data_IF_402031092928
#
_entry.id   IF_402031092928
#
_cell.length_a   1.000
_cell.length_b   1.000
_cell.length_c   1.000
_cell.angle_alpha   90.00
_cell.angle_beta   90.00
_cell.angle_gamma   90.00
#
_symmetry.space_group_name_H-M   'P 1'
#
loop_
_entity.id
_entity.type
_entity.pdbx_description
1 polymer ?
#
# COMPACT_ATOMS: atom_id res chain seq x y z
N UNK A 1 -26.31 3.26 -26.01
CA UNK A 1 -26.31 1.80 -26.44
C UNK A 1 -24.74 1.55 -25.67
N UNK A 2 -23.66 1.86 -27.18
CA UNK A 2 -22.54 1.52 -26.51
C UNK A 2 -22.01 1.66 -25.36
N UNK A 3 -21.83 2.61 -24.56
CA UNK A 3 -21.47 2.86 -23.79
C UNK A 3 -21.45 1.98 -22.23
N UNK A 4 -22.73 1.55 -22.08
CA UNK A 4 -23.21 0.54 -21.26
C UNK A 4 -22.87 -1.03 -21.75
N UNK A 5 -22.91 -0.99 -22.97
CA UNK A 5 -21.72 -2.32 -23.23
C UNK A 5 -20.48 -2.39 -22.82
N UNK A 6 -20.04 -1.44 -23.18
CA UNK A 6 -18.62 -1.12 -22.72
C UNK A 6 -18.33 -1.33 -21.11
N UNK A 7 -19.53 -0.87 -20.23
CA UNK A 7 -19.39 -0.85 -18.86
C UNK A 7 -19.74 -2.15 -18.11
N UNK A 8 -20.64 -2.82 -19.21
CA UNK A 8 -20.91 -4.30 -18.90
C UNK A 8 -20.69 -5.49 -19.33
N UNK A 9 -19.33 -4.80 -20.44
CA UNK A 9 -18.28 -6.25 -21.12
C UNK A 9 -19.07 -7.17 -21.71
N UNK A 10 -20.38 -6.66 -22.35
CA UNK A 10 -21.22 -7.40 -22.98
C UNK A 10 -20.95 -7.67 -24.24
N UNK A 11 -20.70 -8.97 -24.41
CA UNK A 11 -20.26 -9.92 -25.77
C UNK A 11 -18.60 -9.95 -25.75
N UNK A 12 -17.85 -9.88 -24.31
CA UNK A 12 -16.73 -10.16 -24.28
C UNK A 12 -16.50 -11.48 -23.75
N UNK A 13 -15.56 -12.32 -23.91
CA UNK A 13 -15.48 -14.17 -23.57
C UNK A 13 -15.68 -13.55 -21.47
N UNK A 14 -16.79 -14.72 -21.20
CA UNK A 14 -16.30 -14.75 -19.74
C UNK A 14 -15.30 -15.55 -19.33
N UNK A 15 -14.59 -14.86 -18.42
CA UNK A 15 -13.36 -15.93 -18.05
C UNK A 15 -13.91 -16.12 -16.56
N UNK A 16 -13.60 -17.82 -16.58
CA UNK A 16 -14.09 -18.59 -15.70
C UNK A 16 -13.67 -19.19 -14.38
N UNK A 17 -12.24 -18.20 -14.44
CA UNK A 17 -10.80 -18.76 -13.54
C UNK A 17 -11.13 -17.72 -12.94
N UNK A 18 -11.09 -18.17 -11.33
CA UNK A 18 -11.26 -16.90 -9.99
C UNK A 18 -10.28 -16.72 -10.18
N UNK A 19 -10.14 -14.66 -9.88
CA UNK A 19 -9.15 -13.55 -9.69
C UNK A 19 -8.88 -13.78 -8.07
N UNK A 20 -7.89 -14.04 -7.39
CA UNK A 20 -8.04 -13.87 -5.96
C UNK A 20 -7.96 -12.20 -6.06
N UNK A 21 -8.40 -11.19 -4.67
CA UNK A 21 -8.19 -10.54 -4.76
C UNK A 21 -8.19 -9.85 -3.05
N UNK A 22 -7.18 -8.61 -2.71
CA UNK A 22 -7.81 -8.37 -1.42
C UNK A 22 -8.62 -7.61 -1.18
N UNK A 23 -9.54 -7.65 0.11
CA UNK A 23 -10.59 -6.51 -0.13
C UNK A 23 -9.88 -5.94 1.40
N UNK A 24 -9.64 -4.53 1.73
CA UNK A 24 -8.90 -4.08 3.22
C UNK A 24 -10.51 -2.53 3.13
N UNK A 25 -10.31 -2.54 5.08
CA UNK A 25 -10.85 -1.47 5.39
C UNK A 25 -10.02 -0.15 5.60
N UNK A 26 -9.92 0.96 5.92
CA UNK A 26 -9.28 1.71 6.83
C UNK A 26 -7.79 1.91 6.30
N UNK A 27 -7.52 1.78 4.96
CA UNK A 27 -6.33 2.69 4.73
C UNK A 27 -5.84 3.65 5.35
N UNK A 28 -7.35 4.45 5.40
CA UNK A 28 -7.25 5.78 5.45
C UNK A 28 -6.90 6.66 7.29
N UNK A 29 -7.66 5.86 7.43
CA UNK A 29 -7.81 5.83 9.44
C UNK A 29 -6.38 6.49 9.63
N UNK A 30 -4.98 6.47 9.14
CA UNK A 30 -3.64 7.02 9.32
C UNK A 30 -3.17 7.32 7.83
N UNK A 31 -3.95 7.78 7.13
CA UNK A 31 -3.49 8.28 5.77
C UNK A 31 -3.29 9.56 5.30
N UNK A 32 -4.10 10.56 6.54
CA UNK A 32 -3.77 11.76 6.46
C UNK A 32 -2.16 12.27 6.25
N UNK A 33 -1.88 13.08 4.80
CA UNK A 33 -0.63 13.27 4.91
C UNK A 33 -0.24 12.97 3.00
N UNK A 34 0.67 14.39 2.64
CA UNK A 34 1.28 13.52 1.65
C UNK A 34 2.40 12.39 1.35
N UNK A 35 2.86 11.94 0.16
CA UNK A 35 3.24 11.01 -0.08
C UNK A 35 4.36 11.92 -0.30
N UNK A 36 5.77 11.72 0.75
CA UNK A 36 7.21 12.35 0.71
C UNK A 36 7.73 12.13 -0.44
N UNK A 37 7.65 12.44 -1.65
CA UNK A 37 8.10 12.25 -3.18
C UNK A 37 7.97 13.76 -3.46
N UNK A 38 9.44 14.57 -3.81
CA UNK A 38 8.76 15.65 -4.83
C UNK A 38 7.89 15.54 -5.54
N UNK A 39 6.80 16.87 -5.28
CA UNK A 39 5.97 17.15 -6.78
C UNK A 39 4.70 16.35 -6.21
N UNK A 40 4.35 15.50 -5.01
CA UNK A 40 3.17 15.24 -4.92
C UNK A 40 2.41 16.27 -4.46
N UNK A 41 1.01 15.98 -4.82
CA UNK A 41 -0.02 17.41 -5.06
C UNK A 41 -0.83 16.84 -4.75
N UNK A 42 -1.07 15.99 -4.19
CA UNK A 42 -2.68 14.98 -3.32
C UNK A 42 -2.43 14.19 -2.18
N UNK A 43 -2.77 14.30 -1.09
CA UNK A 43 -2.50 13.55 0.21
C UNK A 43 -3.24 12.32 -1.01
N UNK A 44 -2.54 11.19 0.55
CA UNK A 44 -2.41 9.59 0.01
C UNK A 44 -4.52 9.44 0.66
N UNK A 45 -5.35 8.54 -0.62
CA UNK A 45 -6.62 8.26 0.17
C UNK A 45 -6.42 6.79 -0.02
N UNK A 46 -7.24 5.85 0.46
CA UNK A 46 -7.28 4.24 0.33
C UNK A 46 -6.49 3.60 -0.79
N UNK A 47 -7.23 4.35 -2.04
CA UNK A 47 -6.83 3.87 -2.95
C UNK A 47 -6.06 3.94 -3.78
N UNK A 48 -5.09 4.84 -3.89
CA UNK A 48 -3.91 5.80 -4.22
C UNK A 48 -2.98 4.94 -2.87
N UNK A 49 -2.57 4.75 -1.84
CA UNK A 49 -1.83 3.96 -0.81
C UNK A 49 -1.88 2.47 -1.41
N UNK A 50 -3.75 1.95 -1.32
CA UNK A 50 -3.32 0.30 -2.11
C UNK A 50 -2.34 0.41 -3.24
N UNK A 51 -2.72 0.92 -3.98
CA UNK A 51 -2.21 0.65 -5.18
C UNK A 51 -0.45 0.75 -5.22
N UNK A 52 -0.22 2.32 -4.34
CA UNK A 52 0.99 2.14 -4.06
C UNK A 52 2.19 0.87 -3.46
N UNK A 53 1.51 0.12 -2.29
CA UNK A 53 1.74 -0.92 -1.51
C UNK A 53 2.21 -2.14 -2.81
N UNK A 54 1.14 -2.47 -3.38
CA UNK A 54 0.68 -3.19 -5.02
C UNK A 54 1.43 -3.29 -5.81
N UNK A 55 1.90 -1.95 -6.58
CA UNK A 55 3.01 -1.69 -6.76
C UNK A 55 4.13 -2.20 -6.59
N UNK A 56 4.24 -1.59 -5.28
CA UNK A 56 6.41 -1.85 -4.35
C UNK A 56 5.94 -3.64 -4.56
N UNK A 57 4.66 -4.40 -3.65
CA UNK A 57 5.00 -5.56 -4.11
C UNK A 57 4.90 -6.61 -5.10
N UNK A 58 4.33 -5.98 -6.18
CA UNK A 58 3.93 -6.70 -7.57
C UNK A 58 5.70 -6.23 -8.08
N UNK A 59 6.53 -5.29 -8.02
CA UNK A 59 7.78 -5.19 -8.57
C UNK A 59 8.66 -5.96 -7.79
N UNK A 60 8.81 -6.05 -6.53
CA UNK A 60 9.48 -6.99 -5.77
C UNK A 60 9.70 -8.73 -5.98
N UNK A 61 8.35 -9.12 -6.41
CA UNK A 61 7.63 -10.08 -7.57
C UNK A 61 8.52 -10.66 -8.00
N UNK A 62 8.39 -9.32 -9.16
CA UNK A 62 9.06 -9.38 -10.61
C UNK A 62 11.09 -9.86 -10.14
N UNK A 63 11.39 -8.97 -9.25
CA UNK A 63 12.55 -8.56 -9.03
C UNK A 63 13.28 -9.91 -9.03
N UNK A 64 12.42 -10.42 -8.03
CA UNK A 64 12.62 -11.47 -7.41
C UNK A 64 12.44 -12.86 -8.52
N UNK A 65 11.98 -12.98 -9.57
CA UNK A 65 11.37 -13.80 -10.59
C UNK A 65 10.29 -14.88 -9.45
N UNK A 66 9.84 -14.10 -8.87
CA UNK A 66 8.11 -15.06 -8.12
C UNK A 66 6.81 -14.85 -9.17
N UNK A 67 7.08 -14.09 -9.90
CA UNK A 67 6.06 -14.04 -10.90
C UNK A 67 6.28 -13.88 -12.49
N UNK A 68 5.88 -14.66 -13.45
CA UNK A 68 6.54 -14.81 -14.86
C UNK A 68 6.04 -13.71 -15.20
N UNK A 69 5.22 -12.57 -15.41
CA UNK A 69 4.29 -12.05 -16.12
C UNK A 69 3.92 -10.43 -15.14
N UNK A 70 3.79 -9.28 -15.62
CA UNK A 70 3.40 -8.13 -14.98
C UNK A 70 2.19 -7.67 -15.25
N UNK A 71 1.09 -8.54 -14.98
CA UNK A 71 -0.47 -8.09 -15.16
C UNK A 71 -0.82 -6.89 -13.84
N UNK A 72 -1.66 -6.23 -15.00
CA UNK A 72 -1.91 -5.17 -14.23
C UNK A 72 -3.05 -4.67 -13.15
N UNK A 73 -2.32 -4.13 -12.16
CA UNK A 73 -2.90 -3.66 -10.46
C UNK A 73 -4.48 -3.34 -10.92
N UNK A 74 -5.81 -3.57 -10.66
CA UNK A 74 -6.85 -2.93 -10.61
C UNK A 74 -7.24 -2.62 -9.11
N UNK A 75 -7.50 -1.56 -9.08
CA UNK A 75 -8.18 -0.98 -7.37
C UNK A 75 -9.29 -0.18 -7.59
N UNK A 76 -10.51 -0.86 -6.81
CA UNK A 76 -11.81 -0.41 -6.61
C UNK A 76 -12.46 -0.10 -5.55
N UNK A 77 -13.22 0.91 -5.14
CA UNK A 77 -13.79 0.74 -4.27
C UNK A 77 -14.78 0.75 -4.29
N UNK A 78 -15.37 0.14 -2.79
CA UNK A 78 -16.45 -1.21 -2.59
C UNK A 78 -17.39 -0.38 -1.34
N UNK A 79 -18.81 -0.50 -1.37
CA UNK A 79 -19.80 -0.29 -0.23
C UNK A 79 -19.00 0.01 0.93
N UNK A 80 -19.25 0.79 1.97
CA UNK A 80 -18.67 0.29 3.12
C UNK A 80 -17.17 1.12 3.28
N UNK A 81 -16.70 1.82 2.56
CA UNK A 81 -15.24 2.29 2.60
C UNK A 81 -13.75 0.86 2.52
N UNK A 82 -14.30 0.03 1.41
CA UNK A 82 -13.47 -0.99 1.26
C UNK A 82 -12.83 -0.28 0.25
N UNK A 83 -11.97 -0.63 0.00
CA UNK A 83 -10.86 -0.76 -1.50
C UNK A 83 -10.74 -2.70 -1.39
N UNK A 84 -10.64 -2.66 -2.88
CA UNK A 84 -10.69 -3.89 -3.25
C UNK A 84 -9.31 -4.10 -4.16
N UNK A 85 -8.18 -4.74 -4.62
CA UNK A 85 -6.99 -4.84 -4.81
C UNK A 85 -6.68 -6.17 -5.84
N UNK A 86 -6.59 -6.41 -6.63
CA UNK A 86 -6.27 -7.88 -7.80
C UNK A 86 -5.21 -7.17 -8.76
N UNK A 87 -4.65 -8.60 -9.00
CA UNK A 87 -4.13 -8.33 -10.57
C UNK A 87 -5.06 -8.94 -11.66
N UNK A 88 -5.13 -8.09 -12.64
CA UNK A 88 -6.08 -8.48 -13.86
C UNK A 88 -5.76 -9.23 -14.52
N UNK A 89 -6.01 -10.48 -14.96
CA UNK A 89 -5.39 -10.93 -16.23
C UNK A 89 -4.36 -12.04 -15.41
N UNK A 90 -4.28 -12.15 -14.28
CA UNK A 90 -2.70 -13.11 -13.84
C UNK A 90 -3.05 -14.41 -13.38
N UNK A 91 -2.07 -15.40 -13.73
CA UNK A 91 -2.49 -16.79 -13.39
C UNK A 91 -2.43 -16.90 -11.77
N UNK A 92 -3.17 -18.20 -11.57
CA UNK A 92 -3.93 -18.57 -10.05
C UNK A 92 -2.27 -18.23 -9.11
N UNK A 93 -1.38 -18.57 -9.84
CA UNK A 93 0.04 -18.80 -9.01
C UNK A 93 0.21 -17.20 -9.10
N UNK A 94 0.09 -16.04 -9.65
CA UNK A 94 0.78 -14.77 -9.34
C UNK A 94 -0.28 -14.13 -8.48
N UNK A 95 -1.84 -14.62 -8.77
CA UNK A 95 -2.84 -14.06 -7.98
C UNK A 95 -2.44 -14.42 -6.36
N UNK A 96 -2.37 -15.92 -6.20
CA UNK A 96 -2.15 -16.36 -5.16
C UNK A 96 -0.63 -15.60 -4.11
N UNK A 97 0.71 -15.30 -5.11
CA UNK A 97 1.66 -15.08 -4.25
C UNK A 97 1.80 -13.57 -4.02
N UNK A 98 0.53 -12.54 -5.45
CA UNK A 98 0.40 -10.85 -4.99
C UNK A 98 -0.65 -11.04 -3.65
N UNK A 99 -1.55 -11.76 -3.73
CA UNK A 99 -2.43 -11.49 -2.24
C UNK A 99 -2.11 -11.77 -1.01
N UNK A 100 -0.90 -12.90 -1.44
CA UNK A 100 -0.80 -13.32 0.15
C UNK A 100 0.38 -11.90 0.97
N UNK A 101 1.33 -11.71 -0.26
CA UNK A 101 2.26 -10.41 0.29
C UNK A 101 1.56 -9.05 0.47
N UNK A 102 0.22 -8.76 -0.30
CA UNK A 102 -0.91 -7.83 0.09
C UNK A 102 -1.60 -7.92 1.80
N UNK A 103 -2.02 -9.19 1.96
CA UNK A 103 -2.61 -9.66 2.97
C UNK A 103 -1.46 -9.35 3.90
N UNK A 104 0.29 -9.61 4.00
CA UNK A 104 1.16 -9.75 5.09
C UNK A 104 1.35 -7.80 5.37
N UNK A 105 1.04 -7.12 4.00
CA UNK A 105 1.70 -5.65 4.61
C UNK A 105 0.83 -4.49 5.21
N UNK A 106 -0.77 -4.99 4.34
CA UNK A 106 -1.57 -4.41 4.72
C UNK A 106 -2.27 -4.88 6.23
N UNK A 107 -2.13 -6.29 6.17
CA UNK A 107 -2.62 -6.62 7.56
C UNK A 107 -2.02 -6.57 9.08
N UNK A 108 -2.54 -6.77 10.36
CA UNK A 108 -2.10 -6.22 11.37
C UNK A 108 -0.63 -7.16 11.81
N UNK A 109 -0.08 -6.71 12.36
CA UNK A 109 1.44 -6.93 12.56
C UNK A 109 1.31 -8.64 13.77
N UNK A 110 1.31 -9.63 12.81
CA UNK A 110 1.60 -10.92 13.33
C UNK A 110 3.27 -10.86 13.66
N UNK A 111 3.86 -10.66 14.76
CA UNK A 111 5.30 -10.88 15.05
C UNK A 111 6.00 -11.13 13.35
N UNK A 112 6.26 -9.59 13.03
CA UNK A 112 6.86 -10.26 11.64
C UNK A 112 8.20 -10.19 11.96
N UNK A 113 9.18 -10.93 10.68
CA UNK A 113 10.46 -10.72 10.82
C UNK A 113 11.04 -9.45 10.37
N UNK A 114 10.29 -8.83 9.66
CA UNK A 114 10.84 -7.30 9.57
C UNK A 114 10.14 -6.35 9.34
N UNK A 115 10.00 -4.97 9.85
CA UNK A 115 8.97 -3.93 9.31
C UNK A 115 9.79 -2.99 9.31
N UNK A 116 9.03 -2.43 7.85
CA UNK A 116 9.12 -0.87 7.27
C UNK A 116 8.42 0.09 7.78
N UNK A 117 9.05 1.17 7.85
CA UNK A 117 8.28 2.34 8.27
C UNK A 117 7.22 3.56 7.15
N UNK A 118 6.34 3.73 7.41
CA UNK A 118 5.40 4.42 6.10
C UNK A 118 6.30 6.32 6.71
N UNK A 119 6.45 6.91 5.83
CA UNK A 119 6.45 8.14 6.03
C UNK A 119 5.23 8.99 5.49
N UNK A 120 5.05 10.56 5.69
CA UNK A 120 4.07 11.06 5.32
C UNK A 120 4.52 12.47 5.65
N UNK A 121 4.25 13.17 4.70
CA UNK A 121 4.49 14.87 4.64
C UNK A 121 3.32 15.68 5.17
N UNK A 122 3.57 16.24 6.59
CA UNK A 122 1.94 17.06 6.70
C UNK A 122 2.07 18.11 6.61
N UNK A 123 1.09 18.98 5.91
CA UNK A 123 0.95 20.65 5.84
C UNK A 123 0.84 21.44 7.10
N UNK A 124 1.79 21.84 7.71
CA UNK A 124 1.63 22.35 9.01
C UNK A 124 1.39 24.21 8.50
N UNK A 125 0.29 24.12 8.23
CA UNK A 125 -0.11 25.98 7.81
C UNK A 125 0.05 27.17 8.85
N UNK A 126 1.33 27.52 8.80
CA UNK A 126 2.13 28.65 9.57
C UNK A 126 0.52 29.04 10.15
N UNK A 127 0.25 29.93 11.20
CA UNK A 127 -0.51 30.51 11.69
C UNK A 127 -0.56 32.12 10.66
N UNK A 128 0.59 32.56 10.26
CA UNK A 128 0.45 33.64 9.23
C UNK A 128 -0.34 33.20 7.87
N UNK A 129 -0.15 32.19 7.20
CA UNK A 129 -0.59 31.55 6.19
C UNK A 129 -2.11 31.71 6.26
N UNK A 130 -2.97 31.32 7.20
CA UNK A 130 -4.23 31.52 6.88
C UNK A 130 -4.64 33.13 6.87
N UNK A 131 -3.67 34.16 6.66
CA UNK A 131 -4.53 35.71 6.61
C UNK A 131 -3.67 36.24 5.25
N UNK A 132 -2.80 35.03 4.73
CA UNK A 132 -1.87 35.31 3.45
C UNK A 132 -3.39 35.17 2.33
N UNK A 133 -3.37 36.02 0.83
CA UNK A 133 -4.51 35.67 0.22
C UNK A 133 -3.54 34.24 -0.70
N UNK A 134 -4.42 33.70 -0.95
CA UNK A 134 -4.56 32.33 -1.36
C UNK A 134 -3.00 32.15 -2.59
N UNK A 135 -2.66 32.89 -3.40
CA UNK A 135 -1.64 33.33 -4.43
C UNK A 135 -0.24 33.06 -3.54
N UNK A 136 -0.28 33.17 -2.20
CA UNK A 136 0.98 33.72 -1.39
C UNK A 136 0.99 32.73 -0.94
N UNK A 137 0.35 32.17 -0.14
CA UNK A 137 0.29 30.83 1.05
C UNK A 137 1.07 29.53 0.61
N UNK A 138 0.86 29.16 -1.04
CA UNK A 138 1.71 28.37 -1.31
C UNK A 138 3.01 28.21 -1.11
N UNK A 139 3.73 29.37 -1.02
CA UNK A 139 5.52 29.80 -1.07
C UNK A 139 5.83 29.26 0.73
N UNK A 140 4.77 29.30 1.71
CA UNK A 140 4.52 29.12 3.15
C UNK A 140 4.26 27.98 3.93
N UNK A 141 4.09 26.82 3.19
CA UNK A 141 3.84 25.45 2.96
C UNK A 141 4.65 24.85 3.62
N UNK A 142 5.55 24.86 5.20
CA UNK A 142 6.41 23.83 5.38
C UNK A 142 5.45 22.58 5.70
N UNK A 143 6.36 21.85 5.28
CA UNK A 143 6.32 20.16 4.87
C UNK A 143 6.59 19.63 6.11
N UNK A 144 6.92 19.19 7.15
CA UNK A 144 7.33 18.21 8.15
C UNK A 144 6.97 16.59 7.87
N UNK A 145 7.79 15.87 8.08
CA UNK A 145 8.04 14.43 8.06
C UNK A 145 7.46 13.72 8.69
N UNK A 146 6.33 12.96 8.86
CA UNK A 146 6.09 12.28 10.70
C UNK A 146 6.19 10.37 9.73
N UNK A 147 6.39 9.78 10.52
CA UNK A 147 5.81 8.26 10.54
C UNK A 147 4.89 8.03 10.65
N UNK A 148 3.66 7.73 9.82
CA UNK A 148 2.42 7.52 9.82
C UNK A 148 2.06 6.29 10.06
N UNK A 149 2.92 5.20 9.81
CA UNK A 149 2.60 3.46 10.10
C UNK A 149 3.53 2.80 10.02
N UNK A 150 3.23 2.02 10.28
CA UNK A 150 4.57 0.79 10.73
C UNK A 150 3.98 -0.77 10.03
N UNK A 151 4.86 -1.00 8.80
CA UNK A 151 3.94 -2.36 8.14
C UNK A 151 5.16 -3.59 8.56
N UNK A 152 4.79 -4.45 8.54
CA UNK A 152 5.14 -5.56 7.83
C UNK A 152 6.27 -5.73 6.47
N UNK A 153 7.06 -5.72 6.65
CA UNK A 153 7.80 -6.65 5.36
C UNK A 153 6.98 -8.39 5.14
N UNK A 154 6.62 -8.33 3.72
CA UNK A 154 5.83 -9.76 3.65
C UNK A 154 6.99 -10.90 3.94
N UNK A 155 6.23 -11.89 4.15
CA UNK A 155 7.03 -13.23 4.79
C UNK A 155 7.92 -13.92 3.59
N UNK A 156 7.11 -13.65 2.51
CA UNK A 156 7.49 -13.76 0.83
C UNK A 156 9.13 -13.28 0.95
N UNK A 157 8.97 -11.67 1.11
CA UNK A 157 10.20 -11.22 1.44
C UNK A 157 11.22 -11.07 1.90
N UNK A 158 11.01 -11.75 3.51
CA UNK A 158 11.32 -11.73 5.16
C UNK A 158 12.63 -12.94 4.76
N UNK A 159 12.41 -13.76 3.90
CA UNK A 159 13.46 -14.69 4.08
C UNK A 159 14.88 -14.14 4.66
N UNK A 160 15.75 -13.58 3.92
CA UNK A 160 16.82 -12.91 4.20
C UNK A 160 17.25 -11.64 3.79
N UNK A 161 18.47 -10.79 3.97
CA UNK A 161 18.80 -9.72 3.83
C UNK A 161 18.32 -9.20 3.10
N UNK A 162 18.81 -9.76 1.43
CA UNK A 162 18.49 -9.07 0.34
C UNK A 162 17.47 -9.19 -0.27
N UNK A 163 16.83 -10.00 -0.06
CA UNK A 163 15.07 -10.20 -0.51
C UNK A 163 14.28 -9.07 0.59
N UNK A 164 14.85 -8.76 1.67
CA UNK A 164 14.44 -7.74 2.33
C UNK A 164 14.85 -6.01 1.98
N UNK A 165 15.93 -6.20 1.32
CA UNK A 165 16.21 -5.08 0.22
C UNK A 165 16.17 -5.19 -0.91
N UNK A 166 15.44 -5.42 -1.68
CA UNK A 166 14.79 -5.96 -2.92
C UNK A 166 13.09 -5.06 -2.47
N UNK A 167 12.61 -5.71 -1.59
CA UNK A 167 11.43 -4.91 -1.58
C UNK A 167 11.26 -3.74 -0.53
N UNK A 168 12.39 -3.55 0.28
CA UNK A 168 12.50 -2.26 0.69
C UNK A 168 13.17 -1.06 -0.42
N UNK A 169 13.68 -1.25 -1.84
CA UNK A 169 14.17 -0.36 -2.36
C UNK A 169 13.02 -0.18 -3.48
N UNK A 170 11.64 -1.14 -3.52
CA UNK A 170 10.38 -1.05 -4.28
C UNK A 170 9.64 -0.17 -3.42
N UNK A 171 9.36 -0.21 -2.00
CA UNK A 171 8.78 0.70 -1.15
C UNK A 171 8.96 1.69 -1.01
N UNK A 172 10.89 2.18 -1.22
CA UNK A 172 10.90 3.72 -1.37
C UNK A 172 10.72 4.03 -2.16
N UNK A 173 10.23 3.76 -3.72
CA UNK A 173 10.11 4.04 -4.74
C UNK A 173 8.90 4.19 -5.02
N UNK A 174 7.74 3.32 -4.19
CA UNK A 174 5.89 3.70 -4.87
C UNK A 174 5.36 4.12 -3.62
N UNK A 175 5.99 3.96 -2.40
CA UNK A 175 5.48 4.26 -1.23
C UNK A 175 5.99 5.33 -0.26
N UNK A 176 7.23 4.84 0.20
CA UNK A 176 7.69 6.18 1.02
C UNK A 176 9.19 5.86 1.58
N UNK A 177 10.29 7.00 1.73
CA UNK A 177 11.68 6.32 1.97
C UNK A 177 11.64 5.81 3.46
N UNK A 178 12.37 4.89 3.40
CA UNK A 178 12.36 4.21 4.83
C UNK A 178 13.43 2.82 5.09
N UNK A 179 14.05 2.23 5.55
CA UNK A 179 14.76 1.30 6.03
C UNK A 179 14.10 -0.24 6.76
N UNK A 180 14.08 -1.04 6.17
CA UNK A 180 13.30 -2.56 7.00
C UNK A 180 14.23 -2.51 7.90
N UNK A 181 13.81 -3.04 8.93
CA UNK A 181 14.11 -3.18 10.36
C UNK A 181 13.87 -4.52 11.09
N UNK A 182 14.81 -5.35 11.43
CA UNK A 182 14.47 -6.82 11.73
C UNK A 182 13.92 -7.01 13.16
N UNK A 183 12.52 -7.18 13.40
CA UNK A 183 11.69 -7.14 14.64
C UNK A 183 11.55 -7.95 15.54
N UNK A 184 12.13 -9.20 15.43
CA UNK A 184 11.98 -10.12 16.65
C UNK A 184 12.87 -10.04 17.40
N UNK A 185 13.74 -9.23 17.88
CA UNK A 185 14.59 -8.69 19.01
C UNK A 185 14.93 -7.77 19.01
N UNK A 186 15.61 -6.97 20.20
CA UNK A 186 16.30 -5.83 20.80
C UNK A 186 15.32 -4.32 19.81
N UNK A 187 15.87 -3.38 19.44
CA UNK A 187 15.48 -2.38 19.21
C UNK A 187 14.81 -2.17 18.18
N UNK A 188 14.30 -3.24 17.04
CA UNK A 188 13.16 -3.55 16.18
C UNK A 188 11.87 -4.17 16.90
N UNK A 189 12.41 -5.04 17.94
CA UNK A 189 10.99 -5.30 18.77
C UNK A 189 10.27 -4.65 19.26
N UNK A 190 11.16 -3.62 20.01
CA UNK A 190 10.93 -2.51 20.93
C UNK A 190 9.56 -1.63 19.64
N UNK A 191 10.27 -1.08 18.40
CA UNK A 191 9.88 -0.23 17.84
C UNK A 191 8.27 -0.42 17.60
N UNK A 192 8.26 -2.23 17.48
CA UNK A 192 6.79 -2.86 16.99
C UNK A 192 6.35 -2.78 17.87
N UNK A 193 6.47 -3.14 19.33
CA UNK A 193 5.75 -3.01 19.86
C UNK A 193 5.24 -1.91 20.62
N UNK A 194 6.22 -0.82 20.14
CA UNK A 194 5.34 0.55 20.52
C UNK A 194 5.15 1.17 19.29
N UNK A 195 4.88 0.72 18.02
CA UNK A 195 4.00 1.31 17.12
C UNK A 195 2.45 0.57 16.98
N UNK A 196 2.99 -1.11 17.80
CA UNK A 196 1.67 -1.82 17.97
C UNK A 196 0.70 -0.74 19.21
N UNK A 197 1.55 -0.49 20.27
CA UNK A 197 0.55 0.43 21.43
C UNK A 197 0.26 1.69 20.97
N UNK A 198 0.48 2.31 20.14
CA UNK A 198 0.56 3.91 19.54
C UNK A 198 -0.43 3.91 18.52
N UNK A 199 -1.12 2.37 18.22
CA UNK A 199 -2.06 2.59 17.10
C UNK A 199 -1.48 3.02 15.66
N UNK A 200 -0.10 2.70 15.68
CA UNK A 200 0.45 3.35 13.60
C UNK A 200 0.87 1.74 13.48
N UNK A 201 0.41 0.53 13.03
CA UNK A 201 0.47 -0.59 12.66
C UNK A 201 -1.33 -0.30 11.76
N UNK A 202 -1.32 -1.32 10.64
CA UNK A 202 -2.59 -1.40 10.24
C UNK A 202 -3.22 -2.34 11.31
N UNK A 203 -4.54 -2.09 11.03
CA UNK A 203 -5.68 -2.17 11.66
C UNK A 203 -6.37 -3.28 11.12
N UNK A 204 -6.70 -2.88 9.79
CA UNK A 204 -7.82 -3.30 8.88
C UNK A 204 -8.17 -4.83 9.28
N UNK A 205 -9.17 -4.84 8.62
CA UNK A 205 -9.75 -6.35 8.33
C UNK A 205 -9.62 -6.65 7.40
N UNK A 206 -8.52 -7.21 6.60
CA UNK A 206 -8.83 -7.91 5.32
C UNK A 206 -9.52 -9.17 5.32
N UNK A 207 -9.98 -9.19 3.93
CA UNK A 207 -11.11 -10.23 3.20
C UNK A 207 -10.31 -10.63 1.90
N UNK A 208 -9.81 -12.40 1.78
CA UNK A 208 -10.00 -12.85 0.64
C UNK A 208 -11.33 -12.96 -0.01
N UNK A 209 -11.31 -12.41 -1.46
CA UNK A 209 -12.09 -12.90 -2.05
C UNK A 209 -12.07 -13.71 -3.60
N UNK A 210 -12.82 -14.71 -3.88
CA UNK A 210 -12.26 -15.05 -5.60
C UNK A 210 -13.39 -13.78 -6.26
N UNK A 211 -12.75 -13.82 -7.45
CA UNK A 211 -13.65 -12.82 -7.92
C UNK A 211 -13.98 -13.33 -9.93
N UNK A 212 -14.96 -13.66 -10.46
CA UNK A 212 -15.01 -13.88 -11.70
C UNK A 212 -15.08 -12.83 -12.84
N UNK A 213 -14.55 -12.28 -13.35
CA UNK A 213 -14.82 -11.18 -14.57
C UNK A 213 -15.36 -11.96 -15.79
#
# INVERSE_FOLDING_TARGET
REVMRGLWRIGQPYRNQPIRAIETRSLASGSGGFPPFSGSSEPWNARSLALAIGQAILMACADLKLVRELPPIQTGERAGGYVRVFLDTADDEASQVFTEALHDALGPLHRPRYVIPRYVDRVTAARLARWLPKFIGRWFERRDRETAMLHAVPRLFAKNAETVAVYQRRWNEFVSPGEAIYALRGAGETLARDAVRNRRTPSSEIHEKEVFL
#
